data_IF_137205217478
#
_entry.id   IF_137205217478
#
_cell.length_a   1.000
_cell.length_b   1.000
_cell.length_c   1.000
_cell.angle_alpha   90.00
_cell.angle_beta   90.00
_cell.angle_gamma   90.00
#
_symmetry.space_group_name_H-M   'P 1'
#
loop_
_entity.id
_entity.type
_entity.pdbx_description
1 polymer ?
#
# COMPACT_ATOMS: atom_id res chain seq x y z
N UNK A 1 -4.77 10.76 -63.98
CA UNK A 1 -4.08 9.10 -63.80
C UNK A 1 -2.69 9.34 -63.07
N UNK A 2 -2.36 9.63 -61.65
CA UNK A 2 -1.26 9.62 -61.08
C UNK A 2 -0.67 8.41 -61.85
N UNK A 3 0.86 8.74 -62.32
CA UNK A 3 1.85 7.92 -63.04
C UNK A 3 2.71 8.12 -62.09
N UNK A 4 3.12 6.62 -60.46
CA UNK A 4 4.10 6.93 -59.47
C UNK A 4 4.87 5.69 -60.12
N UNK A 5 6.54 6.80 -59.99
CA UNK A 5 7.10 5.68 -60.51
C UNK A 5 7.98 5.03 -59.59
N UNK A 6 8.88 3.54 -59.77
CA UNK A 6 9.26 2.76 -58.45
C UNK A 6 10.14 3.53 -57.34
N UNK A 7 11.29 4.52 -57.75
CA UNK A 7 11.56 5.27 -56.68
C UNK A 7 10.48 5.97 -55.70
N UNK A 8 9.34 6.71 -56.39
CA UNK A 8 8.09 7.22 -55.46
C UNK A 8 7.42 6.03 -54.58
N UNK A 9 7.28 4.88 -55.57
CA UNK A 9 6.84 4.11 -54.41
C UNK A 9 7.47 3.45 -53.21
N UNK A 10 8.75 3.09 -53.42
CA UNK A 10 9.41 2.78 -52.42
C UNK A 10 9.93 3.73 -51.36
N UNK A 11 9.64 5.53 -51.36
CA UNK A 11 9.46 6.34 -50.84
C UNK A 11 8.08 6.25 -49.75
N UNK A 12 7.39 6.00 -50.62
CA UNK A 12 5.63 6.14 -49.84
C UNK A 12 5.49 4.55 -49.04
N UNK A 13 6.03 3.54 -49.60
CA UNK A 13 6.07 2.53 -48.33
C UNK A 13 7.03 2.96 -47.31
N UNK A 14 8.47 2.88 -47.21
CA UNK A 14 9.21 3.85 -46.16
C UNK A 14 8.68 5.02 -45.31
N UNK A 15 7.71 5.82 -45.70
CA UNK A 15 7.35 6.76 -45.10
C UNK A 15 6.04 5.81 -44.20
N UNK A 16 5.51 5.02 -45.07
CA UNK A 16 4.12 4.42 -44.34
C UNK A 16 4.68 3.89 -42.61
N UNK A 17 5.94 3.00 -43.25
CA UNK A 17 6.38 2.02 -42.06
C UNK A 17 7.32 2.99 -41.01
N UNK A 18 7.42 4.10 -41.46
CA UNK A 18 8.17 4.89 -39.83
C UNK A 18 6.72 5.61 -39.56
N UNK A 19 5.70 5.95 -39.88
CA UNK A 19 4.49 6.35 -39.26
C UNK A 19 4.24 5.25 -38.28
N UNK A 20 4.24 4.21 -39.00
CA UNK A 20 3.50 2.76 -38.04
C UNK A 20 4.28 2.82 -36.71
N UNK A 21 5.48 2.67 -37.08
CA UNK A 21 6.77 2.14 -36.03
C UNK A 21 6.20 3.40 -34.98
N UNK A 22 6.26 4.62 -35.46
CA UNK A 22 5.74 5.86 -34.26
C UNK A 22 4.97 5.85 -33.22
N UNK A 23 3.80 5.34 -34.60
CA UNK A 23 2.43 5.32 -33.95
C UNK A 23 2.88 3.83 -32.81
N UNK A 24 2.99 2.69 -33.03
CA UNK A 24 3.50 1.71 -32.10
C UNK A 24 4.13 2.01 -31.10
N UNK A 25 5.26 2.84 -31.43
CA UNK A 25 6.23 3.52 -29.56
C UNK A 25 5.34 4.28 -29.25
N UNK A 26 4.07 5.17 -29.56
CA UNK A 26 3.40 5.96 -28.70
C UNK A 26 2.45 5.02 -28.26
N UNK A 27 1.62 4.00 -28.39
CA UNK A 27 0.84 3.38 -28.27
C UNK A 27 1.37 2.22 -27.07
N UNK A 28 2.82 1.98 -27.14
CA UNK A 28 3.21 1.45 -26.29
C UNK A 28 3.72 2.05 -24.88
N UNK A 29 4.22 3.13 -25.14
CA UNK A 29 4.21 4.29 -23.63
C UNK A 29 2.99 4.95 -23.41
N UNK A 30 2.04 4.88 -24.20
CA UNK A 30 0.44 5.47 -23.30
C UNK A 30 0.13 4.08 -22.41
N UNK A 31 -0.12 2.59 -23.30
CA UNK A 31 -0.38 1.51 -21.90
C UNK A 31 0.71 1.33 -21.00
N UNK A 32 2.22 1.38 -21.24
CA UNK A 32 2.97 1.41 -20.46
C UNK A 32 2.57 2.40 -19.17
N UNK A 33 2.37 3.54 -19.07
CA UNK A 33 2.11 4.64 -18.57
C UNK A 33 0.82 4.14 -17.60
N UNK A 34 -0.39 3.59 -18.07
CA UNK A 34 -1.60 3.21 -17.71
C UNK A 34 -0.89 1.61 -17.19
N UNK A 35 -0.25 0.83 -17.24
CA UNK A 35 -0.12 -0.12 -16.80
C UNK A 35 1.27 0.28 -15.11
N UNK A 36 1.50 1.33 -15.11
CA UNK A 36 2.37 1.93 -14.23
C UNK A 36 1.40 2.97 -13.54
N UNK A 37 0.36 3.07 -13.76
CA UNK A 37 -0.45 3.88 -12.38
C UNK A 37 -0.77 2.97 -11.43
N UNK A 38 0.47 2.78 -10.78
CA UNK A 38 0.62 2.43 -9.51
C UNK A 38 0.63 3.78 -8.43
N UNK A 39 -0.58 3.73 -7.72
CA UNK A 39 -0.62 5.29 -7.10
C UNK A 39 0.61 5.36 -6.33
N UNK A 40 1.50 5.87 -6.45
CA UNK A 40 3.20 6.41 -6.45
C UNK A 40 3.06 7.05 -4.49
N UNK A 41 2.13 8.01 -5.45
CA UNK A 41 1.88 9.06 -4.06
C UNK A 41 1.63 8.88 -2.78
N UNK A 42 -0.05 7.73 -3.24
CA UNK A 42 -0.04 7.26 -2.01
C UNK A 42 0.65 6.23 -0.97
N UNK A 43 1.37 5.55 -1.88
CA UNK A 43 2.69 4.78 -1.36
C UNK A 43 3.57 5.60 -0.65
N UNK A 44 4.29 6.50 -1.74
CA UNK A 44 5.34 7.14 -0.49
C UNK A 44 5.11 8.09 -0.16
N UNK A 45 3.26 8.64 0.20
CA UNK A 45 2.82 9.54 1.57
C UNK A 45 2.93 8.65 2.53
N UNK A 46 2.37 7.45 2.04
CA UNK A 46 2.40 5.78 3.59
C UNK A 46 3.73 6.08 3.88
N UNK A 47 4.76 5.78 3.07
CA UNK A 47 5.77 5.35 3.39
C UNK A 47 6.81 6.76 3.97
N UNK A 48 6.50 7.64 3.79
CA UNK A 48 7.17 8.78 4.28
C UNK A 48 6.14 9.18 5.90
N UNK A 49 5.00 8.73 5.69
CA UNK A 49 4.25 8.71 7.24
C UNK A 49 4.60 7.25 8.16
N UNK A 50 5.24 6.49 7.73
CA UNK A 50 6.03 5.27 8.32
C UNK A 50 7.40 5.94 8.55
N UNK A 51 7.69 6.21 7.99
CA UNK A 51 9.29 6.21 8.55
C UNK A 51 9.77 8.15 8.97
N UNK A 52 8.98 8.99 8.85
CA UNK A 52 9.39 10.21 9.26
C UNK A 52 8.67 10.18 10.92
N UNK A 53 8.79 9.43 11.81
CA UNK A 53 7.73 9.40 12.77
C UNK A 53 9.12 9.62 13.76
N UNK A 54 9.32 10.11 14.68
CA UNK A 54 10.32 10.31 15.77
C UNK A 54 9.90 9.14 16.48
N UNK A 55 11.00 8.68 17.06
CA UNK A 55 10.71 7.57 18.18
C UNK A 55 9.18 7.87 19.41
N UNK A 56 9.37 8.96 19.58
CA UNK A 56 8.55 10.00 20.72
C UNK A 56 6.95 9.78 20.64
N UNK A 57 6.25 9.06 19.59
CA UNK A 57 4.77 10.02 18.97
C UNK A 57 4.14 8.37 19.10
N UNK A 58 3.90 8.40 20.18
CA UNK A 58 2.63 7.56 20.96
C UNK A 58 1.93 7.09 21.05
N UNK A 59 1.27 8.09 20.11
CA UNK A 59 -0.20 7.93 19.43
C UNK A 59 -0.52 6.97 18.50
N UNK A 60 -2.06 6.78 18.77
CA UNK A 60 -2.81 5.98 17.80
C UNK A 60 -2.69 6.39 16.58
N UNK A 61 -2.32 6.61 15.19
CA UNK A 61 -2.89 7.47 14.42
C UNK A 61 -3.77 6.85 13.09
N UNK A 62 -4.59 7.53 12.69
CA UNK A 62 -5.56 6.94 11.41
C UNK A 62 -5.22 7.86 10.45
N UNK A 63 -4.38 7.41 9.66
CA UNK A 63 -4.08 7.67 8.13
C UNK A 63 -5.07 7.53 7.00
N UNK A 64 -6.04 8.43 6.04
CA UNK A 64 -6.94 7.91 5.18
C UNK A 64 -6.09 7.85 3.86
N UNK A 65 -5.64 7.21 3.49
CA UNK A 65 -5.16 6.98 1.76
C UNK A 65 -5.55 7.73 0.67
N UNK A 66 -7.11 7.83 0.33
CA UNK A 66 -7.53 9.05 -0.43
C UNK A 66 -6.97 10.06 -0.23
N UNK A 67 -6.76 10.65 1.12
CA UNK A 67 -6.49 11.87 1.42
C UNK A 67 -5.01 12.04 1.30
N UNK A 68 -3.99 11.36 1.57
CA UNK A 68 -2.26 11.10 1.21
C UNK A 68 -1.96 11.27 3.19
N UNK A 69 -2.67 11.69 4.14
CA UNK A 69 -2.29 11.99 5.33
C UNK A 69 -3.22 11.56 6.85
N UNK A 70 -2.65 12.04 7.72
CA UNK A 70 -3.21 11.67 9.31
C UNK A 70 -4.87 12.50 9.38
N UNK A 71 -5.23 12.21 9.21
CA UNK A 71 -6.62 12.92 10.13
C UNK A 71 -7.27 13.07 11.43
N UNK A 72 -6.25 11.87 11.90
CA UNK A 72 -6.71 11.74 13.29
C UNK A 72 -5.80 11.28 14.44
N UNK A 73 -4.96 11.67 15.85
CA UNK A 73 -4.21 11.75 16.26
C UNK A 73 -5.10 10.78 17.56
N UNK A 74 -5.02 10.03 18.28
CA UNK A 74 -5.97 9.46 19.70
C UNK A 74 -4.58 9.20 20.62
N UNK A 75 -4.56 9.48 21.79
CA UNK A 75 -4.01 9.11 22.96
C UNK A 75 -3.64 7.24 22.89
N UNK A 76 -2.67 6.89 23.16
CA UNK A 76 -2.52 5.20 23.14
C UNK A 76 -3.73 4.70 24.25
N UNK A 77 -4.47 3.40 23.78
CA UNK A 77 -5.27 3.24 24.67
C UNK A 77 -4.91 1.47 24.83
N UNK A 78 -5.34 1.28 26.22
CA UNK A 78 -4.87 -0.28 26.21
C UNK A 78 -5.82 -1.10 25.90
N UNK A 79 -6.90 -0.59 25.37
CA UNK A 79 -7.73 -1.84 24.95
C UNK A 79 -7.53 -2.02 23.15
N UNK A 80 -6.80 -0.94 22.60
CA UNK A 80 -6.05 -0.71 21.27
C UNK A 80 -5.15 -1.22 21.14
N UNK A 81 -4.32 -1.74 21.72
CA UNK A 81 -3.19 -2.54 22.41
C UNK A 81 -3.19 -3.96 22.24
N UNK A 82 -4.56 -4.43 23.47
CA UNK A 82 -4.92 -5.52 23.31
C UNK A 82 -5.42 -6.16 22.00
N UNK A 83 -6.35 -5.32 21.41
CA UNK A 83 -6.71 -5.62 19.85
C UNK A 83 -5.44 -5.83 18.91
N UNK A 84 -4.20 -5.14 19.15
CA UNK A 84 -3.22 -5.35 18.41
C UNK A 84 -2.46 -6.68 18.81
N UNK A 85 -2.08 -7.03 19.89
CA UNK A 85 -1.57 -8.26 20.37
C UNK A 85 -2.69 -9.62 19.96
N UNK A 86 -4.15 -9.45 19.55
CA UNK A 86 -4.43 -10.65 19.20
C UNK A 86 -4.39 -10.15 17.86
N UNK A 87 -4.23 -9.41 17.09
CA UNK A 87 -4.02 -9.67 15.74
C UNK A 87 -2.64 -10.02 15.57
N UNK A 88 -1.90 -10.09 16.00
CA UNK A 88 -0.58 -10.24 15.92
C UNK A 88 -0.05 -12.40 16.15
N UNK A 89 -1.51 -12.59 17.43
CA UNK A 89 -1.24 -13.66 18.04
C UNK A 89 -1.81 -14.93 17.11
N UNK A 90 -3.07 -14.27 16.14
CA UNK A 90 -3.84 -14.55 14.98
C UNK A 90 -3.25 -14.18 13.70
N UNK A 91 -1.68 -14.37 13.44
CA UNK A 91 -1.42 -14.58 12.35
C UNK A 91 -1.61 -15.97 11.48
N UNK A 92 -2.28 -15.61 10.18
CA UNK A 92 -2.48 -16.68 9.16
C UNK A 92 -1.62 -16.96 8.28
N UNK A 93 -0.82 -15.52 7.74
CA UNK A 93 0.31 -16.43 6.68
C UNK A 93 0.66 -14.49 6.06
N UNK A 94 1.35 -14.87 5.10
CA UNK A 94 1.73 -13.47 4.02
C UNK A 94 0.47 -13.55 3.38
N UNK A 95 0.36 -11.80 3.31
CA UNK A 95 -0.52 -11.18 2.13
C UNK A 95 -0.35 -11.53 1.02
N UNK A 96 -0.83 -11.83 0.32
CA UNK A 96 -0.75 -12.72 -1.29
C UNK A 96 -0.60 -11.66 -2.34
N UNK A 97 -0.95 -10.19 -2.08
CA UNK A 97 -1.12 -9.35 -2.98
C UNK A 97 -0.08 -8.78 -3.65
N UNK A 98 0.50 -8.86 -5.13
CA UNK A 98 1.80 -7.55 -5.25
C UNK A 98 1.68 -6.10 -4.85
N UNK A 99 -0.02 -5.57 -5.31
CA UNK A 99 0.19 -4.37 -4.45
C UNK A 99 -0.60 -4.17 -2.99
N UNK A 100 0.02 -4.11 -2.04
CA UNK A 100 -0.16 -4.71 -0.71
C UNK A 100 -0.75 -3.25 -0.27
N UNK A 101 -0.05 -2.06 -0.62
CA UNK A 101 -1.21 -1.17 -0.01
C UNK A 101 -2.39 -0.61 -1.11
N UNK A 102 -3.80 -0.40 -0.46
CA UNK A 102 -4.27 -0.30 -1.23
C UNK A 102 -5.10 1.40 -1.84
N UNK A 103 -5.66 1.40 -3.04
CA UNK A 103 -5.84 3.04 -3.34
C UNK A 103 -6.66 3.67 -3.01
N UNK A 104 -7.38 2.70 -1.68
CA UNK A 104 -8.43 3.35 -0.87
C UNK A 104 -8.69 2.91 0.60
N UNK A 105 -8.67 3.75 1.44
CA UNK A 105 -9.51 3.01 3.00
C UNK A 105 -8.74 3.72 3.88
N UNK A 106 -8.11 3.12 4.59
CA UNK A 106 -7.47 3.38 6.22
C UNK A 106 -6.40 2.59 6.58
N UNK A 107 -5.10 3.63 7.39
CA UNK A 107 -4.16 2.97 8.10
C UNK A 107 -4.05 2.89 9.26
N UNK A 108 -4.23 2.18 10.08
CA UNK A 108 -4.15 2.69 11.71
C UNK A 108 -3.28 2.31 12.06
N UNK A 109 -1.98 3.26 12.68
CA UNK A 109 -0.70 2.68 13.38
C UNK A 109 -1.10 2.90 14.85
N UNK A 110 -0.92 1.58 15.49
CA UNK A 110 -1.15 1.32 16.69
C UNK A 110 0.45 1.34 17.67
N UNK A 111 0.99 1.99 18.28
CA UNK A 111 1.73 1.76 18.86
C UNK A 111 1.75 0.82 20.24
N UNK A 112 2.70 0.12 20.21
CA UNK A 112 3.12 -1.04 20.94
C UNK A 112 3.98 -0.62 22.13
N UNK A 113 3.22 -0.61 23.22
CA UNK A 113 3.85 0.21 24.82
C UNK A 113 2.88 -0.97 25.81
N UNK A 114 4.25 -1.33 26.63
CA UNK A 114 5.64 -1.86 25.89
C UNK A 114 5.72 -2.38 24.71
N UNK A 115 6.95 -2.87 24.05
CA UNK A 115 7.09 -3.44 23.06
C UNK A 115 6.83 -4.76 22.86
N UNK A 116 6.40 -5.20 21.80
CA UNK A 116 5.89 -6.78 21.86
C UNK A 116 7.10 -7.44 21.39
N UNK A 117 7.45 -8.85 21.78
CA UNK A 117 8.61 -9.95 21.40
C UNK A 117 7.61 -10.82 20.80
N UNK A 118 7.70 -10.55 19.05
CA UNK A 118 6.58 -11.77 18.73
C UNK A 118 7.70 -13.01 17.83
N UNK A 119 7.57 -14.10 18.46
CA UNK A 119 7.72 -15.87 17.65
C UNK A 119 6.85 -16.81 17.38
N UNK A 120 7.13 -16.41 15.99
CA UNK A 120 6.07 -17.81 15.25
C UNK A 120 6.79 -18.43 13.89
N UNK A 121 6.08 -18.69 12.83
CA UNK A 121 6.77 -19.13 12.06
C UNK A 121 6.95 -17.79 10.52
N UNK A 122 6.40 -16.67 10.62
CA UNK A 122 6.74 -15.88 9.87
C UNK A 122 7.50 -15.05 10.52
N UNK A 123 7.70 -14.94 11.79
CA UNK A 123 8.68 -13.56 12.43
C UNK A 123 9.28 -13.93 13.75
N UNK A 124 10.38 -13.45 13.97
CA UNK A 124 11.21 -13.45 15.27
C UNK A 124 11.74 -12.24 15.70
N UNK A 125 11.09 -11.19 15.94
CA UNK A 125 10.88 -9.67 15.85
C UNK A 125 10.62 -9.05 17.32
N UNK A 126 11.24 -8.20 17.79
CA UNK A 126 10.41 -7.29 18.63
C UNK A 126 9.88 -6.57 17.78
N UNK A 127 8.66 -5.75 18.10
CA UNK A 127 7.51 -4.90 17.58
C UNK A 127 7.33 -3.55 18.45
N UNK A 128 7.07 -1.97 18.19
CA UNK A 128 7.41 -1.38 18.72
C UNK A 128 5.72 -0.75 18.12
N UNK A 129 5.37 -1.07 17.17
CA UNK A 129 4.24 -0.78 16.50
C UNK A 129 3.74 -2.03 15.56
N UNK A 130 2.34 -1.27 15.08
CA UNK A 130 1.90 -2.08 13.78
C UNK A 130 1.00 -1.40 13.14
N UNK A 131 0.65 -1.43 11.81
CA UNK A 131 -0.04 -0.98 11.12
C UNK A 131 -1.45 -1.62 10.52
N UNK A 132 -2.53 -1.80 11.39
CA UNK A 132 -3.93 -2.58 10.65
C UNK A 132 -4.59 -1.69 9.34
N UNK A 133 -3.96 -2.52 8.52
CA UNK A 133 -4.80 -1.64 7.28
C UNK A 133 -6.38 -2.14 6.69
N UNK A 134 -7.43 -1.22 6.27
CA UNK A 134 -8.98 -1.62 6.56
C UNK A 134 -8.85 -0.71 4.81
N UNK A 135 -8.63 -1.73 3.72
CA UNK A 135 -9.09 -1.30 2.81
C UNK A 135 -10.70 -0.88 2.26
N UNK A 136 -11.14 0.13 1.39
CA UNK A 136 -12.65 0.52 1.43
C UNK A 136 -13.52 -0.43 0.28
N UNK A 137 -12.63 -1.75 0.21
CA UNK A 137 -13.60 -2.74 -0.94
C UNK A 137 -13.69 -3.79 0.41
N UNK A 138 -14.74 -5.22 0.42
CA UNK A 138 -15.10 -6.36 1.24
C UNK A 138 -13.76 -7.04 1.13
N UNK A 139 -12.37 -6.61 0.80
CA UNK A 139 -11.32 -7.03 1.45
C UNK A 139 -11.20 -7.61 3.37
N UNK A 140 -10.81 -8.63 3.61
CA UNK A 140 -10.37 -8.45 4.87
C UNK A 140 -9.13 -8.19 5.37
N UNK A 141 -9.37 -7.07 6.53
CA UNK A 141 -8.34 -5.83 7.29
C UNK A 141 -6.83 -6.51 7.37
N UNK A 142 -5.65 -6.39 6.78
CA UNK A 142 -4.51 -7.16 7.56
C UNK A 142 -3.97 -6.31 8.15
N UNK A 143 -3.01 -6.74 8.56
CA UNK A 143 -1.12 -6.37 8.71
C UNK A 143 -0.40 -5.53 8.45
N UNK A 144 0.33 -4.60 8.67
CA UNK A 144 1.73 -4.12 7.41
C UNK A 144 2.71 -4.04 9.23
N UNK A 145 3.79 -4.71 9.05
CA UNK A 145 4.76 -4.91 10.13
C UNK A 145 5.86 -4.03 9.20
N UNK A 146 6.88 -3.25 9.72
CA UNK A 146 8.17 -2.71 9.63
C UNK A 146 9.32 -3.46 10.51
N UNK A 147 9.94 -4.07 9.54
CA UNK A 147 11.19 -4.90 10.18
C UNK A 147 12.00 -4.31 10.67
N UNK A 148 13.60 -5.05 11.56
CA UNK A 148 14.41 -4.12 11.81
C UNK A 148 14.86 -3.12 10.82
N UNK A 149 14.89 -3.38 9.54
CA UNK A 149 15.43 -2.75 8.38
C UNK A 149 14.17 -1.50 7.84
N UNK A 150 13.30 -1.19 8.30
CA UNK A 150 12.37 -0.67 8.16
C UNK A 150 11.53 -1.34 6.71
N UNK A 151 11.51 -2.11 6.44
CA UNK A 151 11.28 -3.35 5.27
C UNK A 151 9.84 -3.56 5.21
N UNK A 152 8.60 -2.86 4.69
CA UNK A 152 7.59 -3.67 4.86
C UNK A 152 6.92 -5.03 4.76
N UNK A 153 6.35 -5.53 5.75
CA UNK A 153 6.39 -7.14 5.61
C UNK A 153 4.56 -7.36 6.10
N UNK A 154 3.71 -7.89 4.86
CA UNK A 154 2.29 -7.97 4.79
C UNK A 154 1.42 -8.91 5.55
N UNK A 155 0.70 -9.32 6.58
CA UNK A 155 0.49 -10.80 6.83
C UNK A 155 -1.12 -10.52 6.67
N UNK A 156 -1.70 -11.46 6.64
CA UNK A 156 -3.48 -11.61 7.23
C UNK A 156 -3.42 -12.11 8.24
N UNK A 157 -4.85 -12.06 8.95
CA UNK A 157 -4.99 -12.50 10.43
C UNK A 157 -5.72 -12.76 10.72
N UNK A 158 -6.36 -13.94 11.65
CA UNK A 158 -8.34 -13.93 11.98
C UNK A 158 -8.41 -13.39 13.12
N UNK A 159 -8.95 -12.26 13.21
CA UNK A 159 -9.50 -11.96 14.78
C UNK A 159 -10.68 -10.54 13.78
N UNK A 160 -11.42 -10.53 14.85
CA UNK A 160 -12.87 -9.48 14.95
C UNK A 160 -11.99 -7.71 15.00
N UNK A 161 -12.09 -7.55 14.24
CA UNK A 161 -11.40 -5.82 14.00
C UNK A 161 -12.62 -4.86 14.03
N UNK A 162 -13.91 -5.03 14.30
CA UNK A 162 -14.89 -4.34 14.80
C UNK A 162 -14.31 -3.61 16.06
N UNK A 163 -14.17 -4.44 17.25
CA UNK A 163 -13.38 -3.83 18.76
C UNK A 163 -12.54 -2.90 18.05
N UNK A 164 -11.90 -2.63 17.46
CA UNK A 164 -10.88 -1.47 17.33
C UNK A 164 -11.68 -0.34 16.58
N UNK A 165 -12.21 -0.42 16.20
CA UNK A 165 -13.08 0.40 15.07
C UNK A 165 -13.88 1.34 16.25
N UNK A 166 -14.86 0.67 16.71
CA UNK A 166 -15.42 1.18 17.89
C UNK A 166 -14.48 1.93 19.15
N UNK A 167 -13.16 1.28 19.77
CA UNK A 167 -12.52 1.90 20.74
C UNK A 167 -11.97 3.44 20.06
N UNK A 168 -11.74 3.64 19.10
CA UNK A 168 -11.08 4.51 17.91
C UNK A 168 -12.09 5.82 17.71
N UNK A 169 -13.70 5.38 17.81
CA UNK A 169 -14.56 6.08 17.24
C UNK A 169 -14.48 6.08 15.58
N UNK A 170 -14.13 5.21 15.07
CA UNK A 170 -14.46 5.35 13.33
C UNK A 170 -15.01 4.07 13.12
N UNK A 171 -15.93 5.09 12.04
CA UNK A 171 -16.93 4.51 11.14
C UNK A 171 -16.53 3.96 9.41
N UNK A 172 -16.48 3.07 9.39
CA UNK A 172 -15.89 2.77 8.23
C UNK A 172 -16.89 2.51 7.09
#
# INVERSE_FOLDING_TARGET
MFNINKKQLKICISLTLFVFAIVSIIYNNINTKKASEFDDDSIFAFMDFAISLNDENKNIEIFDINKGQVIASLSANHLVYSEAIEYLKNITGMYPKVNAIPNNGYIIRIPLEPSVFVKNQWMDETLNEIYVIFPSKDDSPYLLILDDKDRPLFFTFNADTNALLENIDLEL
#
